data_IF_980540729478
#
_entry.id   IF_980540729478
#
_cell.length_a   1.000
_cell.length_b   1.000
_cell.length_c   1.000
_cell.angle_alpha   90.00
_cell.angle_beta   90.00
_cell.angle_gamma   90.00
#
_symmetry.space_group_name_H-M   'P 1'
#
loop_
_entity.id
_entity.type
_entity.pdbx_description
1 polymer ?
#
# COMPACT_ATOMS: atom_id res chain seq x y z
N UNK A 1 -1.97 2.28 17.96
CA UNK A 1 -1.15 2.00 17.09
C UNK A 1 -1.90 2.97 15.99
N UNK A 2 -0.48 3.20 15.33
CA UNK A 2 -1.08 4.35 13.81
C UNK A 2 -1.31 3.46 12.94
N UNK A 3 -1.84 4.03 11.87
CA UNK A 3 -2.27 3.17 10.40
C UNK A 3 -2.02 4.55 9.60
N UNK A 4 -1.07 4.37 8.86
CA UNK A 4 -0.60 5.05 7.72
C UNK A 4 -1.00 4.59 6.12
N UNK A 5 -1.81 4.75 5.84
CA UNK A 5 -2.05 4.88 4.04
C UNK A 5 -1.53 5.73 2.97
N UNK A 6 -0.51 5.05 2.23
CA UNK A 6 0.04 5.46 0.76
C UNK A 6 -0.26 5.24 0.08
N UNK A 7 -0.59 6.51 -0.73
CA UNK A 7 -1.34 6.04 -1.98
C UNK A 7 -0.29 6.46 -3.45
N UNK A 8 1.25 6.08 -3.31
CA UNK A 8 2.29 6.07 -4.15
C UNK A 8 2.36 6.51 -5.35
N UNK A 9 3.01 7.93 -5.80
CA UNK A 9 3.09 8.02 -7.33
C UNK A 9 3.65 7.06 -7.51
N UNK A 10 3.15 6.43 -8.59
CA UNK A 10 4.54 5.44 -9.16
C UNK A 10 5.65 5.12 -9.80
N UNK A 11 5.81 6.45 -10.22
CA UNK A 11 6.54 7.09 -11.43
C UNK A 11 6.78 8.37 -11.26
N UNK A 12 5.59 9.27 -10.85
CA UNK A 12 5.11 10.92 -11.06
C UNK A 12 4.13 10.65 -10.16
N UNK A 13 3.91 12.06 -10.22
CA UNK A 13 2.55 12.60 -9.51
C UNK A 13 2.75 12.53 -7.96
N UNK A 14 1.79 13.20 -7.01
CA UNK A 14 1.92 13.48 -5.80
C UNK A 14 1.35 12.41 -5.11
N UNK A 15 1.65 12.04 -4.07
CA UNK A 15 1.62 10.61 -3.67
C UNK A 15 0.62 11.27 -2.46
N UNK A 16 -0.90 10.26 -2.32
CA UNK A 16 -1.71 10.32 -0.74
C UNK A 16 -1.37 9.94 -0.01
N UNK A 17 -1.79 11.01 0.96
CA UNK A 17 -1.31 10.26 2.58
C UNK A 17 -2.29 10.10 3.32
N UNK A 18 -2.33 9.49 4.39
CA UNK A 18 -3.69 9.42 5.45
C UNK A 18 -3.17 8.77 6.73
N UNK A 19 -3.20 9.40 8.12
CA UNK A 19 -2.76 8.91 9.08
C UNK A 19 -4.20 8.67 10.13
N UNK A 20 -4.47 7.43 10.13
CA UNK A 20 -5.45 7.31 11.61
C UNK A 20 -4.50 6.73 12.92
N UNK A 21 -5.76 6.50 13.39
CA UNK A 21 -5.41 5.73 15.03
C UNK A 21 -6.97 5.02 15.16
N UNK A 22 -6.21 4.04 16.11
CA UNK A 22 -7.50 3.37 16.38
C UNK A 22 -7.76 3.06 18.07
N UNK A 23 -8.89 3.66 18.38
CA UNK A 23 -8.82 4.18 20.04
C UNK A 23 -10.02 4.00 20.79
N UNK A 24 -10.66 2.82 21.59
CA UNK A 24 -11.26 2.68 22.08
C UNK A 24 -12.67 2.17 21.29
N UNK A 25 -12.22 1.38 20.22
CA UNK A 25 -13.72 1.14 19.52
C UNK A 25 -13.83 1.73 18.15
N UNK A 26 -12.73 3.05 18.01
CA UNK A 26 -13.03 4.08 17.18
C UNK A 26 -11.99 4.54 16.32
N UNK A 27 -12.11 4.39 14.86
CA UNK A 27 -10.93 4.52 14.06
C UNK A 27 -11.02 6.33 13.78
N UNK A 28 -9.99 7.27 14.55
CA UNK A 28 -10.24 8.18 14.15
C UNK A 28 -9.28 9.09 12.98
N UNK A 29 -9.77 9.80 12.14
CA UNK A 29 -8.81 10.16 10.92
C UNK A 29 -7.95 11.69 11.97
N UNK A 30 -6.57 11.47 11.46
CA UNK A 30 -5.83 12.47 12.05
C UNK A 30 -4.97 13.67 11.41
N UNK A 31 -4.72 13.07 10.08
CA UNK A 31 -3.99 13.82 9.30
C UNK A 31 -4.36 12.76 7.60
N UNK A 32 -4.70 14.45 6.72
CA UNK A 32 -4.69 14.10 5.39
C UNK A 32 -3.35 14.78 4.56
N UNK A 33 -2.78 14.31 3.68
CA UNK A 33 -1.38 15.35 3.22
C UNK A 33 -1.61 14.75 1.68
N UNK A 34 -0.87 15.40 1.28
CA UNK A 34 -0.08 14.90 -0.39
C UNK A 34 1.36 15.49 -0.71
N UNK A 35 1.92 14.59 -0.76
CA UNK A 35 3.28 15.10 -0.96
C UNK A 35 4.42 14.41 -2.31
N UNK A 36 4.98 14.92 -2.62
CA UNK A 36 5.66 14.93 -4.05
C UNK A 36 7.01 14.07 -4.15
N UNK A 37 8.12 14.71 -3.51
CA UNK A 37 9.00 14.23 -2.61
C UNK A 37 9.08 12.83 -1.59
N UNK A 38 9.75 11.76 -2.10
CA UNK A 38 9.94 11.29 -1.32
C UNK A 38 10.41 10.66 0.08
N UNK A 39 11.34 12.02 -0.22
CA UNK A 39 12.01 12.59 1.18
C UNK A 39 10.41 12.76 2.62
N UNK A 40 9.91 14.32 1.74
CA UNK A 40 8.85 14.38 2.15
C UNK A 40 7.80 13.72 2.71
N UNK A 41 7.57 12.43 1.97
CA UNK A 41 6.44 11.39 2.42
C UNK A 41 7.65 10.61 3.71
N UNK A 42 8.58 10.50 3.39
CA UNK A 42 9.35 9.27 4.71
C UNK A 42 9.00 10.51 5.75
N UNK A 43 9.52 11.69 5.79
CA UNK A 43 9.13 12.63 6.92
C UNK A 43 7.97 13.18 7.33
N UNK A 44 6.72 12.25 6.57
CA UNK A 44 5.44 12.33 7.13
C UNK A 44 5.34 11.15 8.03
N UNK A 45 6.07 9.82 7.52
CA UNK A 45 5.55 8.62 8.24
C UNK A 45 6.66 9.04 9.59
N UNK A 46 7.91 9.72 9.49
CA UNK A 46 8.69 9.62 10.85
C UNK A 46 8.13 10.41 11.91
N UNK A 47 7.46 11.48 11.33
CA UNK A 47 6.44 12.28 12.18
C UNK A 47 5.24 11.67 12.92
N UNK A 48 4.55 10.82 12.17
CA UNK A 48 3.20 10.16 12.77
C UNK A 48 3.53 8.86 13.16
N UNK A 49 4.37 8.72 13.13
CA UNK A 49 5.41 7.04 13.52
C UNK A 49 7.03 6.85 13.99
N UNK A 50 7.02 7.74 14.87
CA UNK A 50 8.31 8.50 15.87
C UNK A 50 8.39 6.75 16.51
N UNK A 51 9.98 6.29 16.35
CA UNK A 51 10.49 5.47 16.53
C UNK A 51 10.90 5.18 18.27
N UNK A 52 9.98 4.07 18.97
CA UNK A 52 9.81 2.57 18.47
C UNK A 52 8.42 2.37 18.71
N UNK A 53 7.31 3.55 18.72
CA UNK A 53 5.91 3.19 18.69
C UNK A 53 5.14 2.18 17.75
N UNK A 54 4.85 1.86 18.04
CA UNK A 54 3.94 0.66 16.83
C UNK A 54 2.98 1.14 15.64
N UNK A 55 3.05 1.08 14.53
CA UNK A 55 2.57 1.77 13.33
C UNK A 55 2.62 0.71 11.91
N UNK A 56 1.64 0.85 11.33
CA UNK A 56 1.62 0.21 10.03
C UNK A 56 1.18 0.86 9.13
N UNK A 57 2.29 0.30 7.99
CA UNK A 57 1.92 1.31 6.47
C UNK A 57 1.62 0.89 5.84
N UNK A 58 0.56 1.12 4.81
CA UNK A 58 0.09 0.50 4.18
C UNK A 58 -0.30 1.03 2.95
N UNK A 59 0.83 0.29 1.83
CA UNK A 59 1.53 1.29 0.20
C UNK A 59 0.63 0.42 -0.86
N UNK A 60 -0.50 1.26 -1.86
CA UNK A 60 -0.79 1.01 -3.00
C UNK A 60 0.28 1.12 -3.95
N UNK A 61 1.28 0.39 -3.77
CA UNK A 61 2.53 -0.29 -4.87
C UNK A 61 3.06 -0.95 -4.31
N UNK A 62 3.90 -1.86 -5.49
CA UNK A 62 4.14 -3.05 -5.58
C UNK A 62 5.92 -2.56 -4.72
N UNK A 63 5.96 -2.86 -3.30
CA UNK A 63 6.94 -2.34 -2.50
C UNK A 63 8.29 -3.86 -2.38
N UNK A 64 7.74 -4.93 -2.64
CA UNK A 64 8.50 -6.31 -3.28
C UNK A 64 8.47 -6.56 -4.27
N UNK A 65 9.14 -6.91 -5.56
CA UNK A 65 9.13 -7.16 -6.85
C UNK A 65 10.96 -8.14 -7.11
N UNK A 66 10.47 -9.54 -6.76
CA UNK A 66 11.64 -10.39 -6.49
C UNK A 66 12.13 -11.00 -8.07
N UNK A 67 11.06 -10.55 -8.78
CA UNK A 67 10.82 -11.66 -10.59
C UNK A 67 11.68 -10.10 -11.51
N UNK A 68 12.27 -10.77 -12.38
CA UNK A 68 13.02 -9.75 -13.49
C UNK A 68 11.98 -9.81 -14.34
N UNK A 69 11.13 -10.64 -14.61
CA UNK A 69 9.87 -10.27 -15.79
C UNK A 69 8.43 -10.99 -15.27
N UNK A 70 7.48 -11.10 -15.78
CA UNK A 70 6.28 -12.05 -15.53
C UNK A 70 5.64 -11.18 -14.53
N UNK A 71 4.90 -12.13 -13.93
CA UNK A 71 3.93 -12.14 -12.70
C UNK A 71 4.88 -12.47 -11.08
N UNK A 72 5.14 -11.76 -10.28
CA UNK A 72 5.30 -12.35 -9.17
C UNK A 72 3.56 -12.60 -7.98
N UNK A 73 4.15 -13.49 -7.33
CA UNK A 73 3.14 -14.63 -6.74
C UNK A 73 2.17 -13.44 -6.05
N UNK A 74 1.86 -12.44 -6.18
CA UNK A 74 0.88 -11.42 -5.33
C UNK A 74 -0.13 -11.09 -6.51
N UNK A 75 0.61 -10.99 -7.59
CA UNK A 75 -0.60 -10.36 -8.71
C UNK A 75 -0.64 -11.52 -9.20
N UNK A 76 -0.52 -13.07 -9.25
CA UNK A 76 -0.81 -14.12 -9.77
C UNK A 76 -1.88 -14.64 -9.22
N UNK A 77 -2.11 -14.46 -7.54
CA UNK A 77 -3.37 -14.78 -6.70
C UNK A 77 -4.57 -13.45 -6.70
N UNK A 78 -3.85 -12.45 -6.74
CA UNK A 78 -5.44 -11.09 -7.45
C UNK A 78 -5.78 -11.67 -8.53
N UNK A 79 -5.11 -11.92 -9.54
CA UNK A 79 -5.95 -11.97 -11.00
C UNK A 79 -6.69 -13.90 -10.75
N UNK A 80 -6.15 -14.85 -9.80
CA UNK A 80 -6.64 -15.73 -9.79
C UNK A 80 -8.22 -15.77 -8.38
N UNK A 81 -8.14 -14.64 -8.08
CA UNK A 81 -9.37 -14.74 -6.67
C UNK A 81 -10.09 -14.01 -7.13
N UNK A 82 -9.55 -12.84 -8.06
CA UNK A 82 -10.34 -11.42 -7.85
C UNK A 82 -10.55 -11.37 -9.45
N UNK A 83 -10.09 -11.69 -10.36
CA UNK A 83 -10.21 -11.41 -11.92
C UNK A 83 -11.98 -11.38 -12.04
N UNK A 84 -12.79 -12.48 -11.69
CA UNK A 84 -14.38 -12.58 -11.94
C UNK A 84 -14.80 -11.02 -11.02
N UNK A 85 -14.28 -9.99 -10.53
CA UNK A 85 -14.82 -8.84 -10.05
C UNK A 85 -14.26 -8.15 -10.49
N UNK A 86 -13.35 -7.89 -11.69
CA UNK A 86 -12.79 -6.86 -12.58
C UNK A 86 -11.65 -6.61 -11.62
N UNK A 87 -11.30 -7.04 -10.36
CA UNK A 87 -10.43 -6.75 -9.34
C UNK A 87 -8.67 -7.12 -9.96
N UNK A 88 -8.55 -7.53 -11.01
CA UNK A 88 -6.84 -8.04 -11.38
C UNK A 88 -5.87 -6.58 -11.19
N UNK A 89 -4.76 -6.99 -10.59
CA UNK A 89 -3.98 -5.71 -10.60
C UNK A 89 -2.82 -5.60 -11.56
N UNK A 90 -1.91 -4.81 -11.94
CA UNK A 90 -0.78 -4.60 -12.68
C UNK A 90 0.36 -5.41 -12.71
N UNK A 91 0.33 -6.22 -13.50
CA UNK A 91 1.35 -6.69 -12.88
C UNK A 91 3.13 -6.43 -12.34
N UNK A 92 3.54 -6.87 -11.73
CA UNK A 92 4.93 -6.08 -11.20
C UNK A 92 6.39 -6.82 -11.60
N UNK A 93 7.53 -6.53 -12.38
CA UNK A 93 8.46 -7.28 -12.52
C UNK A 93 9.50 -5.83 -12.58
N UNK A 94 11.01 -6.01 -12.60
CA UNK A 94 12.18 -5.38 -12.29
C UNK A 94 12.47 -4.64 -13.88
N UNK A 95 11.80 -4.89 -14.62
CA UNK A 95 11.81 -4.43 -15.93
C UNK A 95 10.62 -3.06 -16.26
N UNK A 96 9.89 -2.91 -15.30
CA UNK A 96 9.01 -1.79 -15.35
C UNK A 96 9.52 -0.62 -14.68
N UNK A 97 9.35 0.74 -15.59
CA UNK A 97 9.50 1.63 -15.12
C UNK A 97 9.42 2.57 -13.22
N UNK A 98 8.72 1.89 -12.72
CA UNK A 98 8.07 2.04 -11.53
C UNK A 98 9.20 1.20 -10.28
N UNK A 99 9.62 0.32 -10.77
CA UNK A 99 10.08 -0.94 -10.34
C UNK A 99 11.54 -0.20 -9.04
N UNK A 100 11.92 0.06 -9.15
CA UNK A 100 13.18 0.99 -8.52
C UNK A 100 12.64 1.80 -7.71
N UNK A 101 11.62 2.55 -8.17
CA UNK A 101 11.26 3.84 -7.03
C UNK A 101 10.51 2.96 -6.07
N UNK A 102 9.54 2.00 -6.17
CA UNK A 102 8.60 1.28 -5.62
C UNK A 102 9.67 0.61 -3.97
N UNK A 103 10.70 -0.46 -4.65
CA UNK A 103 11.43 -0.76 -3.97
C UNK A 103 12.35 -0.17 -2.81
N UNK A 104 13.30 0.58 -3.71
CA UNK A 104 13.50 1.75 -2.22
C UNK A 104 12.86 2.46 -1.47
N UNK A 105 11.67 2.68 -2.09
CA UNK A 105 10.41 3.24 -1.15
C UNK A 105 10.17 1.83 -0.20
N UNK A 106 9.87 0.73 -0.38
CA UNK A 106 9.85 -0.60 0.83
C UNK A 106 11.20 -0.38 1.71
N UNK A 107 12.35 -0.52 1.55
CA UNK A 107 13.78 -0.72 1.50
C UNK A 107 14.08 0.63 2.41
N UNK A 108 13.17 1.71 2.05
CA UNK A 108 13.25 2.78 3.46
C UNK A 108 12.23 2.84 4.39
N UNK A 109 11.32 1.68 4.13
CA UNK A 109 10.33 1.89 5.52
C UNK A 109 11.14 0.64 6.62
N UNK A 110 12.10 -0.46 5.78
CA UNK A 110 12.42 -1.58 6.58
C UNK A 110 13.69 -0.78 7.28
N UNK A 111 14.13 0.07 6.90
CA UNK A 111 15.05 0.94 7.66
C UNK A 111 14.62 1.40 8.75
N UNK A 112 13.62 2.11 8.64
CA UNK A 112 12.75 2.71 9.81
C UNK A 112 12.09 1.24 10.37
N UNK A 113 12.51 0.03 10.38
CA UNK A 113 12.30 -1.22 10.98
C UNK A 113 10.45 -1.10 10.95
N UNK A 114 10.48 -1.35 10.24
CA UNK A 114 8.46 -1.88 9.13
C UNK A 114 9.10 -2.56 8.89
N UNK A 115 8.76 -3.94 9.43
CA UNK A 115 8.78 -5.69 8.73
C UNK A 115 7.48 -5.51 7.87
N UNK A 116 8.29 -6.15 6.35
CA UNK A 116 6.82 -6.96 5.96
C UNK A 116 6.05 -7.84 6.95
N UNK A 117 4.84 -7.80 6.32
CA UNK A 117 3.68 -8.36 7.17
C UNK A 117 2.86 -9.44 6.08
N UNK A 118 2.89 -10.24 5.05
CA UNK A 118 2.48 -10.81 4.65
C UNK A 118 1.26 -11.79 5.02
N UNK A 119 1.37 -12.44 6.43
CA UNK A 119 0.15 -12.40 7.54
C UNK A 119 0.69 -11.80 8.57
N UNK A 120 -0.60 -11.26 9.11
CA UNK A 120 -1.04 -10.59 10.38
C UNK A 120 -1.45 -11.22 11.46
N UNK A 121 -1.36 -10.92 12.39
CA UNK A 121 -1.98 -11.19 13.68
C UNK A 121 -3.01 -10.01 13.99
N UNK A 122 -4.09 -9.95 14.40
CA UNK A 122 -4.83 -8.79 14.64
C UNK A 122 -4.48 -8.66 15.93
N UNK A 123 -4.43 -7.40 16.24
CA UNK A 123 -3.97 -6.41 17.76
C UNK A 123 -3.15 -6.25 17.71
N UNK A 124 -1.98 -7.29 17.18
CA UNK A 124 -0.12 -7.73 17.52
C UNK A 124 0.63 -6.39 17.33
N UNK A 125 0.86 -5.56 18.38
CA UNK A 125 1.39 -4.41 18.18
C UNK A 125 2.96 -4.80 17.52
N UNK A 126 3.26 -3.89 16.66
CA UNK A 126 4.81 -3.69 15.45
C UNK A 126 4.36 -2.61 15.06
N UNK A 127 6.03 -2.76 14.27
CA UNK A 127 6.08 -1.83 12.64
C UNK A 127 6.10 -2.60 11.62
N UNK A 128 4.90 -2.25 11.04
CA UNK A 128 4.89 -2.90 9.86
C UNK A 128 4.47 -2.25 8.39
N UNK A 129 5.06 -3.27 7.41
CA UNK A 129 4.37 -2.29 6.14
C UNK A 129 4.03 -3.91 5.47
N UNK A 130 2.81 -3.38 4.67
CA UNK A 130 2.07 -4.03 3.58
C UNK A 130 1.40 -3.77 2.53
N UNK A 131 2.16 -4.66 1.18
CA UNK A 131 1.12 -3.64 0.01
C UNK A 131 -0.10 -3.81 0.48
N UNK A 132 -0.79 -2.74 -0.17
CA UNK A 132 -2.84 -3.00 -0.35
C UNK A 132 -3.11 -3.17 -2.00
N UNK A 133 -4.00 -4.28 -2.19
CA UNK A 133 -4.93 -4.05 -3.50
C UNK A 133 -6.04 -3.47 -3.31
N UNK A 134 -6.07 -1.91 -3.54
CA UNK A 134 -7.41 -1.89 -3.08
C UNK A 134 -8.74 -2.27 -3.92
N UNK A 135 -8.75 -2.23 -5.11
CA UNK A 135 -9.75 -3.23 -5.55
C UNK A 135 -10.31 -4.03 -4.73
N UNK A 136 -9.21 -5.15 -4.76
CA UNK A 136 -9.88 -6.55 -4.01
C UNK A 136 -10.16 -6.37 -2.43
N UNK A 137 -9.61 -5.03 -2.16
CA UNK A 137 -9.99 -4.96 -0.27
C UNK A 137 -11.57 -3.89 -0.50
N UNK A 138 -11.51 -3.45 -1.51
CA UNK A 138 -12.97 -2.72 -1.78
C UNK A 138 -14.40 -3.63 -1.89
N UNK A 139 -13.74 -4.70 -2.63
CA UNK A 139 -14.99 -5.77 -3.32
C UNK A 139 -15.34 -6.79 -1.73
N UNK A 140 -14.18 -7.10 -1.13
CA UNK A 140 -14.52 -8.53 0.03
C UNK A 140 -15.25 -7.02 1.03
N UNK A 141 -14.67 -5.89 1.41
CA UNK A 141 -15.31 -4.97 2.37
C UNK A 141 -16.81 -4.90 2.39
N UNK A 142 -16.93 -4.42 1.05
CA UNK A 142 -18.32 -4.26 0.68
C UNK A 142 -19.15 -5.48 0.35
N UNK A 143 -18.81 -6.57 0.46
CA UNK A 143 -19.19 -7.84 -0.83
C UNK A 143 -19.95 -7.51 -1.68
N UNK A 144 -18.94 -6.47 -2.66
CA UNK A 144 -19.37 -6.11 -3.78
C UNK A 144 -19.48 -7.14 -5.04
N UNK A 145 -20.42 -7.56 -6.47
CA UNK A 145 -19.90 -8.48 -7.24
C UNK A 145 -19.45 -7.56 -8.00
N UNK A 146 -18.51 -6.42 -8.06
CA UNK A 146 -17.68 -5.91 -9.06
C UNK A 146 -16.89 -4.79 -8.39
N UNK A 147 -15.80 -4.42 -8.70
CA UNK A 147 -14.88 -3.17 -8.79
C UNK A 147 -15.82 -2.13 -8.41
N UNK A 148 -15.79 -0.67 -7.71
CA UNK A 148 -16.03 0.31 -8.03
C UNK A 148 -15.13 1.19 -9.06
N UNK A 149 -15.42 2.16 -9.77
CA UNK A 149 -14.89 2.27 -10.41
C UNK A 149 -14.38 4.08 -10.04
N UNK A 150 -13.16 4.63 -9.51
CA UNK A 150 -12.89 5.53 -8.99
C UNK A 150 -11.82 6.34 -9.55
N UNK A 151 -10.69 5.73 -10.23
CA UNK A 151 -10.16 6.47 -11.15
C UNK A 151 -10.40 6.95 -12.77
N UNK A 152 -10.26 8.36 -12.73
CA UNK A 152 -10.69 8.36 -13.83
C UNK A 152 -9.55 8.51 -15.15
N UNK A 153 -10.11 8.14 -15.94
CA UNK A 153 -9.20 7.38 -16.84
C UNK A 153 -9.95 5.69 -17.52
N UNK A 154 -10.31 5.52 -18.88
CA UNK A 154 -10.33 4.47 -19.47
C UNK A 154 -9.34 3.69 -19.43
N UNK A 155 -10.28 2.25 -18.06
CA UNK A 155 -8.74 1.51 -17.85
C UNK A 155 -8.80 0.91 -19.41
N UNK A 156 -7.51 0.77 -19.77
CA UNK A 156 -7.79 -0.35 -21.22
C UNK A 156 -8.61 -1.46 -21.14
N UNK A 157 -9.69 -1.84 -21.87
CA UNK A 157 -10.24 -2.51 -21.78
C UNK A 157 -10.05 -4.38 -22.22
#
# INVERSE_FOLDING_TARGET
MRFLGIDLGWTSGATGLCCLDWFDGTLNLLDLDRKESITDILNWIDHWSPSPEPAMVAVDAPTLIPNPTGMRLPDRLTHKYFGRYHAGCYPANRQRPFAQRTIEFGLSLEKRQFIHAPTITHQKLGRYQIEVFPHPAIVELFNLNRILKYKKGSAIR
#
